data_IF_974862360188
#
_entry.id   IF_974862360188
#
_cell.length_a   1.000
_cell.length_b   1.000
_cell.length_c   1.000
_cell.angle_alpha   90.00
_cell.angle_beta   90.00
_cell.angle_gamma   90.00
#
_symmetry.space_group_name_H-M   'P 1'
#
loop_
_entity.id
_entity.type
_entity.pdbx_description
1 polymer ?
#
# COMPACT_ATOMS: atom_id res chain seq x y z
N UNK A 1 24.80 18.82 9.24
CA UNK A 1 23.78 18.43 10.14
C UNK A 1 23.14 17.38 9.85
N UNK A 2 23.18 16.15 9.85
CA UNK A 2 22.96 14.47 10.02
C UNK A 2 21.44 14.66 9.92
N UNK A 3 21.14 14.35 8.65
CA UNK A 3 19.51 13.97 8.56
C UNK A 3 19.27 12.89 8.95
N UNK A 4 18.82 12.63 10.17
CA UNK A 4 18.42 11.28 11.41
C UNK A 4 17.14 10.62 10.07
N UNK A 5 17.45 9.85 9.59
CA UNK A 5 16.43 9.00 8.44
C UNK A 5 15.39 8.90 9.92
N UNK A 6 14.19 8.70 10.00
CA UNK A 6 13.13 7.70 10.53
C UNK A 6 12.87 6.91 10.13
N UNK A 7 13.06 5.54 10.45
CA UNK A 7 12.66 4.41 10.11
C UNK A 7 11.25 3.81 10.53
N UNK A 8 10.51 4.62 9.01
CA UNK A 8 8.53 4.46 9.13
C UNK A 8 8.62 2.69 8.53
N UNK A 9 8.37 1.71 9.86
CA UNK A 9 7.96 0.61 9.72
C UNK A 9 6.44 0.64 9.18
N UNK A 10 6.13 -0.10 8.06
CA UNK A 10 5.25 0.14 7.55
C UNK A 10 4.47 -1.44 7.96
N UNK A 11 3.53 -1.76 8.89
CA UNK A 11 2.67 -2.56 9.28
C UNK A 11 1.90 -2.83 8.60
N UNK A 12 1.95 -4.04 7.75
CA UNK A 12 0.85 -4.69 7.08
C UNK A 12 0.01 -5.12 8.09
N UNK A 13 -1.62 -4.35 7.93
CA UNK A 13 -1.91 -5.25 8.49
C UNK A 13 -3.71 -5.35 7.98
N UNK A 14 -4.90 -6.20 7.86
CA UNK A 14 -6.03 -5.77 7.40
C UNK A 14 -6.88 -4.74 6.44
N UNK A 15 -6.41 -3.52 7.26
CA UNK A 15 -7.38 -2.47 6.61
C UNK A 15 -5.94 -1.46 5.50
N UNK A 16 -4.65 -1.77 5.95
CA UNK A 16 -3.64 -1.93 4.71
C UNK A 16 -3.56 -2.64 3.10
N UNK A 17 -4.04 -3.62 3.48
CA UNK A 17 -4.88 -4.85 2.56
C UNK A 17 -5.34 -4.49 2.09
N UNK A 18 -6.96 -4.28 2.23
CA UNK A 18 -8.11 -4.07 1.36
C UNK A 18 -7.88 -2.43 1.05
N UNK A 19 -7.15 -1.28 1.30
CA UNK A 19 -6.82 -0.06 0.64
C UNK A 19 -6.06 -0.17 -0.57
N UNK A 20 -4.95 -1.06 -0.45
CA UNK A 20 -4.02 -1.21 -1.52
C UNK A 20 -4.83 -1.87 -2.83
N UNK A 21 -5.41 -3.20 -2.00
CA UNK A 21 -6.73 -4.11 -3.27
C UNK A 21 -7.16 -3.14 -3.59
N UNK A 22 -7.99 -2.42 -3.10
CA UNK A 22 -9.44 -1.53 -3.64
C UNK A 22 -8.47 0.01 -4.38
N UNK A 23 -7.62 0.35 -4.18
CA UNK A 23 -7.01 1.16 -4.90
C UNK A 23 -6.41 0.28 -6.73
N UNK A 24 -5.67 -0.49 -6.48
CA UNK A 24 -4.92 -1.33 -7.04
C UNK A 24 -6.19 -1.97 -8.76
N UNK A 25 -7.31 -1.87 -7.83
CA UNK A 25 -8.66 -1.88 -8.74
C UNK A 25 -9.64 -0.98 -9.77
N UNK A 26 -8.81 0.22 -8.94
CA UNK A 26 -9.40 1.76 -9.70
C UNK A 26 -8.50 1.91 -10.80
N UNK A 27 -9.36 1.80 -11.75
CA UNK A 27 -8.82 1.83 -13.52
C UNK A 27 -9.13 3.42 -13.90
N UNK A 28 -8.82 4.40 -12.73
CA UNK A 28 -8.40 6.09 -13.44
C UNK A 28 -8.31 6.90 -12.12
N UNK A 29 -7.30 7.73 -12.47
CA UNK A 29 -6.96 8.88 -11.26
C UNK A 29 -7.94 9.61 -10.45
N UNK A 30 -9.05 9.62 -11.63
CA UNK A 30 -10.55 10.28 -10.77
C UNK A 30 -10.74 9.20 -9.99
N UNK A 31 -11.14 8.24 -9.91
CA UNK A 31 -11.73 6.95 -8.93
C UNK A 31 -10.68 6.93 -8.25
N UNK A 32 -9.54 7.26 -7.77
CA UNK A 32 -8.38 6.95 -6.81
C UNK A 32 -8.73 8.37 -6.11
N UNK A 33 -9.07 9.39 -6.52
CA UNK A 33 -9.53 11.02 -5.81
C UNK A 33 -11.07 10.25 -5.57
N UNK A 34 -11.72 10.01 -5.54
CA UNK A 34 -13.35 9.60 -4.92
C UNK A 34 -12.78 8.62 -3.97
N UNK A 35 -12.14 7.66 -3.59
CA UNK A 35 -11.72 6.97 -3.40
C UNK A 35 -11.44 7.36 -1.87
N UNK A 36 -10.69 8.44 -1.85
CA UNK A 36 -10.37 9.67 -0.80
C UNK A 36 -11.07 10.61 -0.27
N UNK A 37 -11.59 10.92 -1.11
CA UNK A 37 -12.54 12.34 -0.83
C UNK A 37 -13.56 11.61 0.15
N UNK A 38 -13.57 12.15 1.48
CA UNK A 38 -14.37 11.89 2.56
C UNK A 38 -15.93 12.24 2.48
N UNK A 39 -16.40 13.14 1.68
CA UNK A 39 -17.86 13.58 0.93
C UNK A 39 -18.63 12.66 -0.14
N UNK A 40 -17.54 11.88 -0.80
CA UNK A 40 -17.94 11.62 -2.27
C UNK A 40 -18.65 9.49 -0.91
N UNK A 41 -19.78 9.00 -2.25
CA UNK A 41 -20.28 7.96 -1.28
C UNK A 41 -19.38 6.81 -1.51
N UNK A 42 -18.00 6.99 -2.54
CA UNK A 42 -17.42 5.73 -2.44
C UNK A 42 -16.02 5.93 -2.05
N UNK A 43 -16.64 6.57 -1.23
CA UNK A 43 -15.16 7.35 0.22
C UNK A 43 -14.44 5.71 0.79
N UNK A 44 -13.63 5.27 0.51
CA UNK A 44 -12.84 4.11 1.42
C UNK A 44 -12.65 3.49 2.62
N UNK A 45 -12.97 4.87 3.52
CA UNK A 45 -13.59 4.29 5.05
C UNK A 45 -14.98 4.56 5.48
N UNK A 46 -15.59 5.23 4.38
CA UNK A 46 -17.54 4.87 4.43
C UNK A 46 -18.07 3.07 3.74
N UNK A 47 -16.87 3.18 2.81
CA UNK A 47 -16.77 1.56 2.32
C UNK A 47 -16.90 0.88 3.38
N UNK A 48 -17.58 -0.11 4.13
CA UNK A 48 -17.26 -1.48 4.81
C UNK A 48 -16.88 -2.31 4.07
N UNK A 49 -15.50 -2.55 4.02
CA UNK A 49 -14.34 -3.12 3.20
C UNK A 49 -14.92 -4.60 3.09
N UNK A 50 -15.05 -5.05 4.67
CA UNK A 50 -15.40 -6.15 5.02
C UNK A 50 -16.52 -7.06 4.31
N UNK A 51 -17.60 -6.28 3.83
CA UNK A 51 -19.02 -6.56 3.40
C UNK A 51 -18.36 -6.45 1.49
N UNK A 52 -17.76 -5.47 1.13
CA UNK A 52 -17.67 -5.66 -0.63
C UNK A 52 -16.39 -6.21 -0.85
N UNK A 53 -14.91 -6.43 0.55
CA UNK A 53 -13.79 -7.08 -0.24
C UNK A 53 -13.86 -8.32 1.24
N UNK A 54 -14.42 -9.01 1.05
CA UNK A 54 -14.14 -10.48 1.93
C UNK A 54 -12.56 -11.10 0.76
N UNK A 55 -11.75 -10.33 1.73
CA UNK A 55 -10.09 -10.70 1.79
C UNK A 55 -9.98 -12.16 1.39
N UNK A 56 -10.38 -13.18 0.95
CA UNK A 56 -9.88 -14.36 0.56
C UNK A 56 -8.62 -14.74 0.25
N UNK A 57 -7.53 -15.48 0.59
CA UNK A 57 -6.30 -15.50 0.71
C UNK A 57 -5.93 -15.31 -0.65
N UNK A 58 -6.31 -15.05 -1.70
CA UNK A 58 -5.91 -14.69 -3.56
C UNK A 58 -6.59 -13.34 -2.95
N UNK A 59 -7.05 -12.59 -2.82
CA UNK A 59 -6.88 -11.16 -2.75
C UNK A 59 -6.21 -10.34 -1.99
N UNK A 60 -5.96 -11.20 -0.90
CA UNK A 60 -4.53 -10.70 -0.27
C UNK A 60 -3.56 -10.76 -0.52
N UNK A 61 -3.10 -12.22 -1.31
CA UNK A 61 -1.68 -12.36 -2.44
C UNK A 61 -2.26 -11.34 -3.26
N UNK A 62 -3.00 -11.04 -3.81
CA UNK A 62 -2.88 -10.22 -4.97
C UNK A 62 -2.67 -8.73 -4.52
N UNK A 63 -2.93 -8.57 -3.48
CA UNK A 63 -2.67 -7.12 -3.09
C UNK A 63 -1.09 -6.72 -2.88
N UNK A 64 -0.64 -8.18 -1.64
CA UNK A 64 0.98 -7.88 -2.17
C UNK A 64 1.63 -8.20 -2.54
N UNK A 65 1.15 -8.59 -3.99
CA UNK A 65 2.34 -8.80 -4.82
C UNK A 65 1.42 -7.11 -5.75
N UNK A 66 0.55 -7.12 -6.31
CA UNK A 66 0.44 -5.22 -6.50
C UNK A 66 1.29 -4.10 -5.88
N UNK A 67 1.77 -4.43 -4.16
CA UNK A 67 2.44 -3.52 -3.74
C UNK A 67 3.80 -4.05 -4.13
N UNK A 68 4.16 -5.53 -3.59
CA UNK A 68 5.75 -5.54 -4.30
C UNK A 68 5.82 -5.06 -5.60
N UNK A 69 5.19 -5.20 -6.90
CA UNK A 69 5.04 -4.92 -7.92
C UNK A 69 5.90 -3.40 -8.14
N UNK A 70 4.68 -2.61 -7.33
CA UNK A 70 4.94 -0.70 -7.35
C UNK A 70 6.18 -0.27 -6.88
N UNK A 71 6.39 -1.07 -5.77
CA UNK A 71 7.58 -0.88 -5.05
C UNK A 71 8.97 -1.73 -5.71
N UNK A 72 8.72 -2.59 -5.91
CA UNK A 72 9.73 -2.73 -7.22
C UNK A 72 10.69 -2.09 -8.16
N UNK A 73 9.20 -1.84 -9.02
CA UNK A 73 9.20 -0.50 -9.84
C UNK A 73 10.32 0.32 -9.62
N UNK A 74 9.47 1.10 -8.86
CA UNK A 74 10.67 2.65 -8.34
C UNK A 74 11.95 1.99 -7.78
N UNK A 75 11.96 1.43 -6.95
CA UNK A 75 13.02 0.77 -6.64
C UNK A 75 14.36 0.89 -8.03
N UNK A 76 13.82 0.17 -9.33
CA UNK A 76 14.80 -0.09 -10.14
C UNK A 76 14.73 1.20 -11.33
N UNK A 77 13.79 1.89 -11.01
CA UNK A 77 14.08 3.24 -11.35
C UNK A 77 14.55 4.41 -10.58
N UNK A 78 15.05 4.00 -9.63
CA UNK A 78 15.75 5.23 -8.49
C UNK A 78 14.82 6.12 -8.30
N UNK A 79 13.10 6.35 -8.01
CA UNK A 79 12.56 7.23 -7.61
C UNK A 79 12.60 7.00 -6.10
N UNK A 80 12.73 8.04 -5.11
CA UNK A 80 12.43 8.45 -4.00
C UNK A 80 10.84 8.37 -3.94
N UNK A 81 10.63 7.94 -2.59
CA UNK A 81 9.05 8.17 -1.98
C UNK A 81 9.80 8.85 -0.78
N UNK A 82 9.07 10.20 -0.83
CA UNK A 82 9.32 10.86 0.34
C UNK A 82 7.77 11.22 1.09
N UNK A 83 7.95 11.31 2.48
CA UNK A 83 7.02 10.91 3.11
C UNK A 83 7.17 12.41 4.42
N UNK A 84 6.40 13.21 4.65
CA UNK A 84 6.05 14.51 5.15
C UNK A 84 8.17 15.24 5.13
N UNK A 85 8.47 14.83 3.96
CA UNK A 85 10.09 15.57 3.83
C UNK A 85 11.24 14.44 4.55
N UNK A 86 10.60 13.52 4.99
CA UNK A 86 11.23 12.27 5.52
C UNK A 86 11.87 11.08 4.02
N UNK A 87 12.83 11.06 3.50
CA UNK A 87 13.26 10.15 2.35
C UNK A 87 12.91 8.07 3.37
N UNK A 88 11.72 7.60 2.52
CA UNK A 88 11.41 6.43 2.94
C UNK A 88 12.43 5.17 2.43
N UNK A 89 12.88 4.22 2.79
CA UNK A 89 13.94 3.12 2.65
C UNK A 89 13.06 2.44 1.99
N UNK A 90 12.70 2.11 0.34
CA UNK A 90 11.97 0.96 -0.07
C UNK A 90 12.42 -0.35 -0.19
N UNK A 91 14.51 -0.36 0.14
CA UNK A 91 14.65 -1.26 -0.12
C UNK A 91 14.37 -2.19 1.37
N UNK A 92 14.71 -1.91 2.49
CA UNK A 92 14.11 -2.29 4.05
C UNK A 92 12.29 -3.33 4.01
N UNK A 93 11.79 -2.06 3.23
CA UNK A 93 10.24 -2.84 2.59
C UNK A 93 9.95 -3.64 2.07
N UNK A 94 10.22 -3.52 0.77
CA UNK A 94 10.54 -5.14 0.12
C UNK A 94 11.00 -6.28 0.91
N UNK A 95 12.21 -6.17 1.66
CA UNK A 95 12.71 -7.18 2.29
C UNK A 95 11.54 -7.59 3.58
N UNK A 96 11.17 -6.64 3.73
CA UNK A 96 9.99 -7.50 4.93
C UNK A 96 8.45 -7.78 4.53
N UNK A 97 7.77 -7.59 3.20
CA UNK A 97 7.15 -8.12 2.16
C UNK A 97 7.61 -9.39 1.88
N UNK A 98 9.04 -9.42 1.75
CA UNK A 98 9.74 -10.90 1.10
C UNK A 98 9.46 -11.91 2.41
N UNK A 99 9.77 -11.62 3.75
CA UNK A 99 10.46 -12.67 5.05
C UNK A 99 8.70 -13.11 5.57
N UNK A 100 7.62 -11.89 5.51
CA UNK A 100 6.64 -12.89 6.17
C UNK A 100 5.52 -14.00 4.96
N UNK A 101 6.26 -14.23 4.19
CA UNK A 101 5.55 -15.58 3.19
C UNK A 101 6.46 -16.69 3.76
N UNK A 102 7.46 -16.61 4.76
CA UNK A 102 8.31 -17.87 4.84
C UNK A 102 7.72 -18.32 6.61
N UNK A 103 7.33 -17.74 7.28
CA UNK A 103 6.48 -17.68 8.44
C UNK A 103 4.75 -18.22 8.62
N UNK A 104 4.41 -18.38 7.48
CA UNK A 104 2.58 -19.25 7.53
C UNK A 104 2.61 -20.39 7.25
#
# INVERSE_FOLDING_TARGET
>A
MENTVQHQSLELNDDLLKEIFALSTASTDYEVNLAYDAKNEDFWQKENLNEVYKLGQQKREYALDSLRGVLSWLNRHNYEIHQEGQKVDLSNILNTLVQKEEEE
#
